data_IF_753030406265
#
_entry.id   IF_753030406265
#
_cell.length_a   1.000
_cell.length_b   1.000
_cell.length_c   1.000
_cell.angle_alpha   90.00
_cell.angle_beta   90.00
_cell.angle_gamma   90.00
#
_symmetry.space_group_name_H-M   'P 1'
#
loop_
_entity.id
_entity.type
_entity.pdbx_description
1 polymer ?
#
# COMPACT_ATOMS: atom_id res chain seq x y z
N UNK A 1 -16.94 -0.29 -43.78
CA UNK A 1 -18.40 -0.68 -43.02
C UNK A 1 -17.09 -1.96 -42.48
N UNK A 2 -17.54 -2.36 -41.10
CA UNK A 2 -17.41 -3.08 -40.20
C UNK A 2 -15.81 -3.69 -40.18
N UNK A 3 -14.98 -3.57 -38.79
CA UNK A 3 -15.23 -3.79 -37.62
C UNK A 3 -15.31 -2.90 -36.40
N UNK A 4 -16.57 -3.13 -35.82
CA UNK A 4 -16.90 -2.75 -34.74
C UNK A 4 -16.65 -3.24 -33.81
N UNK A 5 -16.02 -2.93 -32.55
CA UNK A 5 -16.31 -3.92 -31.21
C UNK A 5 -15.33 -4.99 -30.75
N UNK A 6 -13.99 -4.46 -30.03
CA UNK A 6 -13.47 -4.96 -29.25
C UNK A 6 -11.89 -4.48 -28.66
N UNK A 7 -12.17 -3.73 -27.75
CA UNK A 7 -11.37 -3.50 -26.84
C UNK A 7 -11.84 -2.68 -25.52
N UNK A 8 -13.28 -3.05 -24.98
CA UNK A 8 -13.39 -1.90 -24.27
C UNK A 8 -14.08 -2.98 -22.61
N UNK A 9 -13.44 -3.76 -22.19
CA UNK A 9 -13.79 -4.94 -21.63
C UNK A 9 -12.47 -4.89 -20.45
N UNK A 10 -11.75 -3.92 -19.90
CA UNK A 10 -11.34 -3.64 -19.05
C UNK A 10 -11.77 -2.10 -17.48
N UNK A 11 -12.92 -2.32 -17.82
CA UNK A 11 -14.00 -1.16 -17.33
C UNK A 11 -14.92 -1.41 -16.96
N UNK A 12 -14.98 -1.49 -15.54
CA UNK A 12 -16.12 -1.75 -14.45
C UNK A 12 -16.59 -3.17 -14.33
N UNK A 13 -16.13 -3.72 -13.09
CA UNK A 13 -16.17 -4.57 -12.00
C UNK A 13 -16.34 -3.62 -10.73
N UNK A 14 -16.79 -2.17 -10.72
CA UNK A 14 -17.31 -1.32 -9.65
C UNK A 14 -18.36 -1.98 -8.96
N UNK A 15 -18.09 -3.43 -8.51
CA UNK A 15 -19.14 -3.85 -7.66
C UNK A 15 -19.68 -2.79 -6.74
N UNK A 16 -21.02 -2.32 -5.91
CA UNK A 16 -21.22 -1.90 -5.24
C UNK A 16 -21.06 -2.48 -3.73
N UNK A 17 -19.59 -2.12 -3.58
CA UNK A 17 -19.21 -2.14 -2.06
C UNK A 17 -19.68 -1.42 -0.98
N UNK A 18 -20.02 -1.68 0.37
CA UNK A 18 -20.25 -0.89 1.36
C UNK A 18 -18.57 0.00 1.19
N UNK A 19 -18.41 1.40 2.16
CA UNK A 19 -17.44 1.88 2.23
C UNK A 19 -16.57 1.41 2.86
N UNK A 20 -15.89 0.57 2.28
CA UNK A 20 -14.39 0.46 2.08
C UNK A 20 -13.33 0.57 1.79
N UNK A 21 -12.72 1.77 2.77
CA UNK A 21 -11.40 2.27 2.36
C UNK A 21 -10.45 1.16 3.33
N UNK A 22 -9.30 1.11 2.55
CA UNK A 22 -9.06 1.24 1.58
C UNK A 22 -9.77 0.45 0.41
N UNK A 23 -9.58 1.04 -0.81
CA UNK A 23 -10.30 0.16 -2.33
C UNK A 23 -9.50 -1.35 -2.88
N UNK A 24 -8.12 -1.58 -1.83
CA UNK A 24 -8.20 -2.77 -2.23
C UNK A 24 -6.59 -2.99 -1.71
N UNK A 25 -5.84 -4.35 -2.10
CA UNK A 25 -4.65 -4.57 -1.13
C UNK A 25 -3.62 -4.06 -1.57
N UNK A 26 -2.11 -3.58 -1.05
CA UNK A 26 -1.44 -3.33 -1.34
C UNK A 26 -0.61 -3.39 -2.96
N UNK A 27 0.00 -2.91 -3.83
CA UNK A 27 0.82 -3.31 -4.65
C UNK A 27 1.86 -2.67 -4.87
N UNK A 28 2.91 -3.82 -4.90
CA UNK A 28 4.34 -3.40 -5.05
C UNK A 28 5.14 -3.46 -6.31
N UNK A 29 5.71 -2.13 -6.33
CA UNK A 29 6.53 -1.68 -7.87
C UNK A 29 7.66 -1.47 -7.36
N UNK A 30 8.64 -2.22 -8.15
CA UNK A 30 10.19 -1.99 -8.56
C UNK A 30 10.24 -1.58 -9.59
N UNK A 31 11.12 -0.26 -9.77
CA UNK A 31 11.45 0.64 -11.26
C UNK A 31 12.57 0.99 -10.65
N UNK A 32 13.70 0.79 -11.43
CA UNK A 32 15.06 2.18 -11.67
C UNK A 32 15.59 1.55 -10.06
N UNK A 33 15.71 0.47 -9.45
CA UNK A 33 15.97 0.74 -8.16
C UNK A 33 15.51 1.53 -6.70
N UNK A 34 14.13 1.74 -7.66
CA UNK A 34 13.07 2.07 -6.15
C UNK A 34 11.92 0.96 -6.24
N UNK A 35 12.25 1.11 -4.69
CA UNK A 35 10.66 -0.19 -4.31
C UNK A 35 10.02 0.73 -3.72
N UNK A 36 8.51 0.46 -4.11
CA UNK A 36 7.56 1.53 -3.84
C UNK A 36 6.37 0.58 -3.24
N UNK A 37 5.04 0.66 -2.63
CA UNK A 37 4.23 0.39 -2.33
C UNK A 37 3.06 1.29 -3.00
N UNK A 38 2.02 1.10 -3.47
CA UNK A 38 0.62 1.23 -4.36
C UNK A 38 -0.55 1.24 -3.35
N UNK A 39 -0.96 2.35 -2.74
CA UNK A 39 -2.34 2.05 -2.15
C UNK A 39 -3.36 2.68 -2.48
N UNK A 40 -4.12 2.18 -2.88
CA UNK A 40 -5.63 2.76 -3.77
C UNK A 40 -6.69 3.49 -2.47
N UNK A 41 -7.32 4.40 -2.73
CA UNK A 41 -8.23 4.85 -1.52
C UNK A 41 -9.11 5.77 -2.40
N UNK A 42 -10.67 5.64 -1.55
CA UNK A 42 -11.46 6.65 -2.36
C UNK A 42 -10.98 7.93 -2.67
N UNK A 43 -11.59 8.07 -3.72
CA UNK A 43 -11.36 9.88 -3.90
C UNK A 43 -11.40 10.71 -2.89
N UNK A 44 -11.13 11.69 -2.65
CA UNK A 44 -10.69 12.62 -1.95
C UNK A 44 -10.73 12.47 0.00
N UNK A 45 -9.65 11.35 -0.19
CA UNK A 45 -9.70 10.57 1.15
C UNK A 45 -8.13 11.40 1.37
N UNK A 46 -8.47 12.15 2.52
CA UNK A 46 -7.59 12.86 3.25
C UNK A 46 -6.42 12.18 4.41
N UNK A 47 -5.24 12.53 3.95
CA UNK A 47 -4.52 10.95 4.50
C UNK A 47 -3.46 12.04 5.63
N UNK A 48 -3.47 11.81 7.08
CA UNK A 48 -2.69 12.47 7.67
C UNK A 48 -1.50 12.49 7.88
N UNK A 49 -1.03 10.97 7.87
CA UNK A 49 0.00 9.64 7.91
C UNK A 49 0.16 8.70 7.55
N UNK A 50 0.89 8.08 8.04
CA UNK A 50 1.49 6.42 7.59
C UNK A 50 2.81 5.77 8.30
N UNK A 51 2.12 4.84 8.92
CA UNK A 51 3.27 4.50 9.47
C UNK A 51 3.81 2.98 9.21
N UNK A 52 5.08 2.42 9.94
CA UNK A 52 5.63 1.22 9.44
C UNK A 52 5.56 0.19 10.66
N UNK A 53 5.25 -1.03 10.86
CA UNK A 53 5.66 -2.06 12.14
C UNK A 53 5.71 -2.60 11.40
N UNK A 54 7.34 -3.39 12.08
CA UNK A 54 8.27 -4.60 12.04
C UNK A 54 7.66 -5.36 13.16
N UNK A 55 7.50 -7.05 12.06
CA UNK A 55 7.68 -8.50 13.15
C UNK A 55 8.27 -9.45 13.04
N UNK A 56 8.51 -10.41 13.50
CA UNK A 56 9.52 -11.42 13.15
C UNK A 56 8.15 -12.17 12.19
N UNK A 57 8.48 -12.88 10.91
CA UNK A 57 7.47 -13.27 10.16
C UNK A 57 6.38 -14.49 10.93
N UNK A 58 5.62 -14.39 10.78
CA UNK A 58 4.49 -14.91 11.53
C UNK A 58 3.97 -14.88 12.97
N UNK A 59 4.74 -14.03 12.86
CA UNK A 59 4.42 -13.02 14.30
C UNK A 59 3.49 -11.98 14.07
N UNK A 60 1.77 -11.97 15.28
CA UNK A 60 1.22 -11.28 15.04
C UNK A 60 2.30 -9.55 15.18
N UNK A 61 1.99 -8.05 14.27
CA UNK A 61 2.75 -7.08 14.47
C UNK A 61 2.50 -6.42 15.90
N UNK A 62 3.02 -6.27 16.45
CA UNK A 62 3.37 -5.21 17.39
C UNK A 62 3.13 -3.69 17.17
N UNK A 63 1.54 -3.47 17.30
CA UNK A 63 1.56 -1.58 17.07
C UNK A 63 2.11 -0.93 17.98
N UNK A 64 1.83 -1.09 18.98
CA UNK A 64 2.72 -0.19 19.99
C UNK A 64 3.59 0.58 19.80
N UNK A 65 4.68 -0.14 19.38
CA UNK A 65 5.79 0.39 19.19
C UNK A 65 6.30 0.40 17.66
N UNK A 66 6.18 1.57 16.96
CA UNK A 66 6.50 1.92 15.65
C UNK A 66 7.49 2.33 15.52
N UNK A 67 8.74 0.72 15.15
CA UNK A 67 10.33 1.25 14.71
C UNK A 67 11.13 2.45 13.99
N UNK A 68 9.52 2.60 12.78
CA UNK A 68 10.38 3.81 11.38
C UNK A 68 9.37 4.50 12.23
N UNK A 69 9.99 5.67 13.53
CA UNK A 69 9.48 6.95 13.43
C UNK A 69 9.41 8.27 12.21
N UNK A 70 8.32 7.84 11.85
CA UNK A 70 8.57 8.45 10.04
C UNK A 70 8.85 10.21 10.08
N UNK A 71 8.28 11.22 11.13
CA UNK A 71 9.12 12.47 11.55
C UNK A 71 10.33 12.28 11.04
N UNK A 72 11.45 12.12 11.20
CA UNK A 72 12.95 12.05 10.71
C UNK A 72 12.51 11.94 9.59
N UNK A 73 12.09 11.25 8.27
CA UNK A 73 12.04 11.08 6.42
C UNK A 73 11.01 11.83 6.22
N UNK A 74 11.38 12.93 6.06
CA UNK A 74 10.94 13.78 5.19
C UNK A 74 9.63 13.28 3.53
N UNK A 75 9.36 12.37 3.80
CA UNK A 75 7.88 11.88 2.87
C UNK A 75 6.98 12.67 2.76
N UNK A 76 7.01 13.66 2.53
CA UNK A 76 5.79 14.41 1.89
C UNK A 76 4.73 13.38 1.58
N UNK A 77 3.88 13.33 1.67
CA UNK A 77 2.72 12.25 1.37
C UNK A 77 2.36 12.41 0.37
N UNK A 78 2.64 11.35 -0.86
CA UNK A 78 2.55 11.52 -2.29
C UNK A 78 1.48 10.75 -2.68
N UNK A 79 1.14 11.26 -2.67
CA UNK A 79 -0.51 11.20 -3.08
C UNK A 79 -0.60 11.50 -4.84
N UNK A 80 -0.80 10.85 -5.40
CA UNK A 80 -1.65 10.66 -6.95
C UNK A 80 -3.16 10.89 -6.74
N UNK A 81 -3.81 12.01 -6.48
CA UNK A 81 -5.07 12.35 -7.05
C UNK A 81 -5.60 11.92 -8.52
N UNK A 82 -6.69 11.20 -9.01
CA UNK A 82 -7.37 10.94 -9.93
C UNK A 82 -8.69 11.69 -9.77
N UNK A 83 -9.64 11.34 -11.34
CA UNK A 83 -10.81 11.48 -10.95
C UNK A 83 -11.64 10.09 -10.32
N UNK A 84 -11.09 9.42 -10.24
CA UNK A 84 -11.97 8.31 -9.92
C UNK A 84 -10.91 7.58 -8.43
N UNK A 85 -9.68 7.81 -7.99
CA UNK A 85 -9.39 7.18 -7.36
C UNK A 85 -7.86 8.13 -6.78
N UNK A 86 -7.58 8.03 -5.40
CA UNK A 86 -6.83 8.31 -4.88
C UNK A 86 -5.76 7.03 -4.54
N UNK A 87 -4.47 7.57 -4.55
CA UNK A 87 -3.44 6.43 -4.94
C UNK A 87 -2.46 7.07 -4.07
N UNK A 88 -1.72 6.46 -2.92
CA UNK A 88 -0.51 7.01 -2.18
C UNK A 88 0.19 6.08 -2.09
N UNK A 89 1.44 6.65 -3.05
CA UNK A 89 2.83 6.07 -3.33
C UNK A 89 3.74 6.06 -1.56
N UNK A 90 4.82 5.11 -1.50
CA UNK A 90 4.96 4.98 -0.09
C UNK A 90 6.36 4.28 -1.02
N UNK A 91 7.52 4.95 -0.78
CA UNK A 91 8.57 4.43 -0.87
C UNK A 91 9.41 3.47 -0.05
N UNK A 92 9.57 2.11 -0.24
CA UNK A 92 10.09 1.33 0.47
C UNK A 92 11.85 0.67 0.40
N UNK A 93 12.33 1.55 -0.30
CA UNK A 93 13.90 1.11 -0.73
C UNK A 93 14.49 0.97 1.01
N UNK A 94 14.13 2.02 1.68
CA UNK A 94 14.58 2.12 2.72
C UNK A 94 14.79 0.48 3.78
N UNK A 95 13.22 -0.30 3.38
CA UNK A 95 13.53 -1.67 4.42
C UNK A 95 14.73 -2.62 3.92
N UNK A 96 15.53 -3.06 5.29
CA UNK A 96 16.68 -3.77 5.09
C UNK A 96 15.93 -5.39 4.30
N UNK A 97 15.98 -5.77 2.93
CA UNK A 97 15.94 -6.93 2.88
C UNK A 97 16.30 -8.32 3.13
N UNK A 98 17.62 -8.40 4.02
CA UNK A 98 18.13 -9.32 4.55
C UNK A 98 17.63 -9.51 5.89
N UNK A 99 17.15 -8.20 6.71
CA UNK A 99 16.79 -8.91 7.99
C UNK A 99 15.68 -9.85 8.34
N UNK A 100 14.84 -10.40 7.17
CA UNK A 100 14.00 -11.51 6.98
C UNK A 100 12.67 -11.23 8.37
N UNK A 101 12.54 -10.05 8.00
CA UNK A 101 11.12 -9.76 8.97
C UNK A 101 10.26 -9.40 7.91
N UNK A 102 8.64 -9.23 8.87
CA UNK A 102 7.72 -8.80 7.89
C UNK A 102 6.93 -7.46 8.70
N UNK A 103 6.76 -6.88 7.86
CA UNK A 103 6.19 -5.41 7.43
C UNK A 103 4.58 -5.21 7.58
N UNK A 104 3.85 -3.78 8.26
CA UNK A 104 2.57 -3.62 7.84
C UNK A 104 2.74 -2.42 8.24
N UNK A 105 1.65 -1.61 7.16
CA UNK A 105 2.02 0.06 6.51
C UNK A 105 0.31 -0.19 7.43
N UNK A 106 0.53 1.12 8.52
CA UNK A 106 -0.99 1.53 8.69
C UNK A 106 -1.10 2.93 7.98
N UNK A 107 -2.07 3.11 7.64
CA UNK A 107 -2.69 4.61 7.45
C UNK A 107 -3.63 5.13 7.96
N UNK A 108 -3.45 6.64 8.49
CA UNK A 108 -4.26 7.16 9.41
C UNK A 108 -4.46 8.51 8.52
N UNK A 109 -6.26 8.81 8.55
CA UNK A 109 -6.34 9.80 7.64
C UNK A 109 -6.63 11.11 8.47
N UNK A 110 -6.90 12.31 8.44
CA UNK A 110 -7.46 13.06 9.15
C UNK A 110 -8.06 13.36 10.03
N UNK A 111 -9.51 12.32 9.69
CA UNK A 111 -10.27 11.99 10.37
C UNK A 111 -10.31 10.74 11.53
N UNK A 112 -9.05 10.62 11.87
CA UNK A 112 -8.42 9.84 12.91
C UNK A 112 -8.61 8.05 12.67
N UNK A 113 -9.45 7.70 11.06
CA UNK A 113 -9.63 6.76 10.57
C UNK A 113 -8.67 5.74 10.23
N UNK A 114 -8.29 4.79 11.06
CA UNK A 114 -6.83 3.75 11.01
C UNK A 114 -7.10 2.83 9.79
N UNK A 115 -6.65 3.05 8.57
CA UNK A 115 -5.94 1.42 8.04
C UNK A 115 -5.23 0.49 8.24
N UNK A 116 -5.14 -0.50 8.50
CA UNK A 116 -4.24 -1.99 8.60
C UNK A 116 -4.39 -2.97 7.33
N UNK A 117 -3.26 -2.66 7.02
CA UNK A 117 -2.82 -3.34 5.80
C UNK A 117 -2.39 -4.68 5.69
N UNK A 118 -2.82 -5.75 4.94
CA UNK A 118 -2.16 -6.75 5.26
C UNK A 118 -0.39 -7.23 5.15
N UNK A 119 0.20 -7.89 5.83
CA UNK A 119 2.23 -7.86 6.08
C UNK A 119 2.53 -8.15 4.89
N UNK A 120 3.66 -7.98 4.70
CA UNK A 120 4.21 -8.24 3.73
C UNK A 120 5.96 -8.61 3.93
N UNK A 121 6.52 -9.18 2.96
CA UNK A 121 7.73 -9.88 3.44
C UNK A 121 8.58 -9.51 2.04
N UNK A 122 9.92 -9.48 2.27
CA UNK A 122 10.36 -9.47 0.76
C UNK A 122 11.16 -10.97 0.47
N UNK A 123 10.59 -11.13 -0.09
CA UNK A 123 10.71 -13.18 -1.02
C UNK A 123 12.06 -13.12 -1.73
N UNK A 124 12.89 -13.63 -1.11
CA UNK A 124 14.14 -13.56 -1.45
C UNK A 124 14.20 -14.74 -2.69
N UNK A 125 13.71 -15.57 -2.79
CA UNK A 125 13.10 -16.51 -3.88
C UNK A 125 12.90 -15.49 -5.63
N UNK A 126 11.86 -14.77 -5.30
CA UNK A 126 11.64 -14.07 -6.22
C UNK A 126 12.08 -12.52 -6.89
N UNK A 127 12.58 -12.04 -5.46
CA UNK A 127 13.47 -10.73 -5.62
C UNK A 127 12.54 -10.00 -5.47
N UNK A 128 11.09 -10.08 -4.54
CA UNK A 128 10.50 -8.80 -4.74
C UNK A 128 9.53 -9.03 -3.57
N UNK A 129 9.13 -7.60 -3.06
CA UNK A 129 7.96 -7.78 -1.82
C UNK A 129 6.51 -8.39 -2.07
N UNK A 130 5.81 -8.99 -1.26
CA UNK A 130 4.71 -9.74 -1.56
C UNK A 130 4.06 -9.43 -0.11
N UNK A 131 2.92 -9.60 -0.23
CA UNK A 131 1.73 -10.13 0.97
C UNK A 131 2.09 -11.41 1.29
N UNK A 132 1.79 -11.33 2.70
CA UNK A 132 2.02 -12.72 3.51
C UNK A 132 0.31 -12.78 3.51
N UNK A 133 -0.33 -14.08 3.10
CA UNK A 133 -1.47 -14.60 3.12
C UNK A 133 -1.80 -14.86 4.66
N UNK A 134 -2.42 -14.13 4.76
CA UNK A 134 -2.74 -15.26 6.41
C UNK A 134 -4.32 -15.56 5.76
#
# INVERSE_FOLDING_TARGET
MLFKKASNFVFICIISVCSTLPLGEPEFVSQDGSDKIILPFKKDTDIAKFEFYESKIGEFPDYTSSNFNIDEINFKINMLKTKVVDILYIDIGFIDKEKGLQYTVCVTTKNEEVFLFNPFIWDKNTGRFKLIKT
#
